data_IF_862914082058
#
_entry.id   IF_862914082058
#
_cell.length_a   1.000
_cell.length_b   1.000
_cell.length_c   1.000
_cell.angle_alpha   90.00
_cell.angle_beta   90.00
_cell.angle_gamma   90.00
#
_symmetry.space_group_name_H-M   'P 1'
#
loop_
_entity.id
_entity.type
_entity.pdbx_description
1 polymer ?
#
# COMPACT_ATOMS: atom_id res chain seq x y z
N UNK A 1 -22.28 -23.34 -3.85
CA UNK A 1 -22.23 -21.62 -3.85
C UNK A 1 -20.89 -21.94 -3.06
N UNK A 2 -19.51 -22.03 -3.39
CA UNK A 2 -18.77 -22.21 -2.50
C UNK A 2 -18.13 -20.81 -2.21
N UNK A 3 -18.44 -20.18 -1.14
CA UNK A 3 -18.26 -18.96 -0.34
C UNK A 3 -16.54 -18.73 -0.89
N UNK A 4 -16.17 -18.32 -1.75
CA UNK A 4 -14.50 -18.12 -1.62
C UNK A 4 -13.96 -17.08 -0.51
N UNK A 5 -13.02 -18.15 0.45
CA UNK A 5 -12.92 -16.81 1.60
C UNK A 5 -12.43 -15.88 0.98
N UNK A 6 -12.81 -14.46 0.98
CA UNK A 6 -12.14 -13.45 0.57
C UNK A 6 -10.79 -13.59 1.72
N UNK A 7 -9.79 -13.52 0.85
CA UNK A 7 -8.47 -13.57 1.39
C UNK A 7 -8.06 -12.05 1.60
N UNK A 8 -8.38 -10.95 2.31
CA UNK A 8 -7.69 -9.62 2.19
C UNK A 8 -6.25 -9.37 3.03
N UNK A 9 -5.50 -8.97 2.35
CA UNK A 9 -4.80 -8.37 2.94
C UNK A 9 -5.00 -8.10 4.13
N UNK A 10 -4.07 -8.54 5.64
CA UNK A 10 -4.45 -7.65 7.18
C UNK A 10 -3.32 -6.62 7.15
N UNK A 11 -3.54 -5.91 8.20
CA UNK A 11 -2.99 -4.63 8.36
C UNK A 11 -1.03 -4.63 8.44
N UNK A 12 -0.84 -6.08 9.02
CA UNK A 12 0.06 -6.63 9.19
C UNK A 12 1.29 -6.65 8.12
N UNK A 13 0.22 -7.80 7.32
CA UNK A 13 0.74 -8.17 6.03
C UNK A 13 1.35 -6.64 5.00
N UNK A 14 0.28 -5.75 5.13
CA UNK A 14 0.26 -4.68 4.40
C UNK A 14 1.26 -3.98 4.97
N UNK A 15 2.11 -3.55 5.94
CA UNK A 15 2.87 -3.19 6.05
C UNK A 15 4.25 -3.66 5.89
N UNK A 16 4.50 -5.13 6.28
CA UNK A 16 5.23 -5.99 6.01
C UNK A 16 5.41 -5.72 4.25
N UNK A 17 4.48 -5.90 3.62
CA UNK A 17 4.83 -5.80 2.15
C UNK A 17 5.19 -4.29 1.39
N UNK A 18 4.92 -3.12 2.31
CA UNK A 18 5.49 -2.17 1.88
C UNK A 18 6.84 -2.10 2.70
N UNK A 19 7.58 -2.32 3.68
CA UNK A 19 8.58 -2.40 3.96
C UNK A 19 9.97 -3.57 3.15
N UNK A 20 8.88 -4.49 2.86
CA UNK A 20 9.86 -5.42 1.32
C UNK A 20 9.98 -4.92 0.43
N UNK A 21 8.70 -3.99 -0.20
CA UNK A 21 8.71 -3.02 -1.54
C UNK A 21 9.66 -2.37 -1.66
N UNK A 22 9.73 -1.35 -0.55
CA UNK A 22 10.90 -0.38 -0.10
C UNK A 22 12.22 -1.19 -0.09
N UNK A 23 12.68 -1.87 0.29
CA UNK A 23 13.76 -2.64 0.14
C UNK A 23 14.63 -2.90 -1.36
N UNK A 24 13.23 -3.34 -2.20
CA UNK A 24 13.44 -4.18 -3.06
C UNK A 24 13.54 -2.69 -4.60
N UNK A 25 13.51 -1.42 -4.04
CA UNK A 25 13.38 0.19 -4.57
C UNK A 25 14.70 0.73 -4.42
N UNK A 26 15.01 0.46 -3.59
CA UNK A 26 16.33 0.81 -2.71
C UNK A 26 16.00 1.93 -2.13
N UNK A 27 14.75 2.58 -1.92
CA UNK A 27 14.26 3.03 -0.66
C UNK A 27 14.26 2.76 0.85
N UNK A 28 15.01 3.95 1.21
CA UNK A 28 15.80 3.46 2.82
C UNK A 28 14.72 3.81 4.11
N UNK A 29 13.82 4.40 3.74
CA UNK A 29 12.83 4.63 5.27
C UNK A 29 11.52 5.34 4.44
N UNK A 30 10.81 5.03 5.55
CA UNK A 30 9.35 5.06 5.42
C UNK A 30 8.92 6.89 5.28
N UNK A 31 10.01 7.90 5.66
CA UNK A 31 10.15 9.02 5.49
C UNK A 31 10.85 9.58 4.19
N UNK A 32 11.93 8.94 3.50
CA UNK A 32 12.05 8.66 2.27
C UNK A 32 10.94 8.70 1.04
N UNK A 33 10.16 7.58 1.80
CA UNK A 33 9.20 7.03 0.65
C UNK A 33 7.93 7.94 0.58
N UNK A 34 7.70 8.52 2.09
CA UNK A 34 6.40 9.58 2.03
C UNK A 34 7.19 10.95 1.30
N UNK A 35 7.92 11.45 1.25
CA UNK A 35 8.35 12.44 0.52
C UNK A 35 8.58 12.33 -0.74
N UNK A 36 9.31 11.33 -1.31
CA UNK A 36 8.99 10.61 -2.66
C UNK A 36 7.63 10.88 -2.85
N UNK A 37 6.20 10.43 -2.52
CA UNK A 37 5.20 10.33 -3.07
C UNK A 37 4.16 11.82 -2.59
N UNK A 38 4.93 12.80 -2.18
CA UNK A 38 4.20 13.72 -1.88
C UNK A 38 3.41 14.08 -0.10
N UNK A 39 3.27 13.01 0.74
CA UNK A 39 3.03 12.68 1.53
C UNK A 39 3.55 13.20 2.89
N UNK A 40 3.03 13.14 3.86
CA UNK A 40 3.24 12.62 5.20
C UNK A 40 3.41 11.10 5.61
N UNK A 41 4.32 10.82 6.54
CA UNK A 41 5.22 9.35 6.79
C UNK A 41 3.08 8.92 7.81
N UNK A 42 2.94 9.93 8.38
CA UNK A 42 1.61 9.41 9.50
C UNK A 42 0.57 9.26 8.37
N UNK A 43 0.18 9.67 7.64
CA UNK A 43 -0.58 9.37 6.32
C UNK A 43 -0.40 8.45 5.74
N UNK A 44 1.30 8.32 5.09
CA UNK A 44 0.97 6.59 4.34
C UNK A 44 0.79 5.45 5.44
N UNK A 45 1.69 5.51 6.64
CA UNK A 45 1.48 4.70 7.78
C UNK A 45 -0.29 4.07 8.12
N UNK A 46 -1.11 5.25 8.24
CA UNK A 46 -2.50 5.16 7.94
C UNK A 46 -3.27 4.55 6.77
N UNK A 47 -2.60 4.56 5.57
CA UNK A 47 -3.24 3.74 4.35
C UNK A 47 -2.87 2.38 5.04
N UNK A 48 -1.30 2.18 4.61
CA UNK A 48 -0.89 0.72 4.87
C UNK A 48 -1.71 -0.10 6.46
N UNK A 49 -1.74 0.76 7.52
CA UNK A 49 -2.79 0.33 8.70
C UNK A 49 -4.27 -0.01 8.72
N UNK A 50 -4.73 0.51 7.32
CA UNK A 50 -5.94 0.19 6.84
C UNK A 50 -6.48 1.22 7.89
N UNK A 51 -6.43 2.25 8.50
CA UNK A 51 -6.96 2.90 9.06
C UNK A 51 -7.81 4.30 8.75
N UNK A 52 -7.34 4.70 6.57
CA UNK A 52 -7.63 5.42 6.49
C UNK A 52 -7.34 4.80 4.93
N UNK A 53 -8.27 5.23 4.20
CA UNK A 53 -7.92 5.07 2.61
C UNK A 53 -7.70 6.53 1.80
N UNK A 54 -6.51 6.36 1.24
CA UNK A 54 -6.19 6.96 -0.21
C UNK A 54 -7.35 7.83 -0.77
N UNK A 55 -7.50 9.15 -1.20
CA UNK A 55 -7.98 10.01 -2.45
C UNK A 55 -7.41 9.25 -3.68
N UNK A 56 -8.66 9.08 -4.54
CA UNK A 56 -7.93 8.68 -5.96
C UNK A 56 -6.66 9.87 -6.35
N UNK A 57 -6.31 11.17 -6.00
CA UNK A 57 -5.46 11.72 -6.67
C UNK A 57 -4.22 11.45 -6.25
N UNK A 58 -4.59 10.30 -4.75
CA UNK A 58 -3.26 9.92 -4.13
C UNK A 58 -2.68 8.54 -4.35
N UNK A 59 -3.76 7.65 -5.81
CA UNK A 59 -3.53 6.36 -5.89
C UNK A 59 -2.36 6.62 -7.00
N UNK A 60 -2.74 7.36 -7.78
CA UNK A 60 -1.18 7.11 -8.81
C UNK A 60 0.05 8.10 -8.57
N UNK A 61 0.07 8.77 -7.44
CA UNK A 61 1.30 8.77 -6.98
C UNK A 61 1.87 7.85 -6.19
N UNK A 62 1.12 6.81 -5.52
CA UNK A 62 2.04 5.72 -4.90
C UNK A 62 1.96 4.51 -5.69
N UNK A 63 1.22 4.25 -6.90
CA UNK A 63 1.85 3.44 -7.44
C UNK A 63 2.81 3.74 -8.83
N UNK A 64 3.10 4.79 -8.45
CA UNK A 64 4.43 5.90 -9.63
C UNK A 64 5.05 5.12 -8.77
N UNK A 65 5.87 5.25 -7.76
CA UNK A 65 6.84 5.79 -6.27
C UNK A 65 7.14 4.14 -5.67
N UNK A 66 5.54 3.05 -5.75
CA UNK A 66 6.22 2.16 -5.59
C UNK A 66 6.30 1.04 -6.76
N UNK A 67 6.35 1.71 -8.27
CA UNK A 67 6.23 1.11 -9.08
C UNK A 67 4.82 -0.31 -9.51
N UNK A 68 3.63 -0.21 -9.12
CA UNK A 68 3.02 -1.24 -8.94
C UNK A 68 1.68 -0.56 -9.64
N UNK A 69 1.10 -1.04 -10.48
CA UNK A 69 -0.37 -1.42 -11.03
C UNK A 69 -1.49 -0.88 -9.72
N UNK A 70 -2.22 -0.12 -9.79
CA UNK A 70 -3.12 0.08 -9.16
C UNK A 70 -3.89 -1.04 -8.50
N UNK A 71 -4.38 -2.28 -9.25
CA UNK A 71 -5.17 -3.41 -8.99
C UNK A 71 -3.52 -3.84 -7.70
N UNK A 72 -2.77 -3.58 -7.94
CA UNK A 72 -1.64 -4.90 -7.10
C UNK A 72 -1.60 -3.09 -5.70
N UNK A 73 -1.67 -2.34 -5.68
CA UNK A 73 -1.93 -1.32 -4.64
C UNK A 73 -3.77 -1.47 -3.72
N UNK A 74 -4.24 -1.53 -4.80
CA UNK A 74 -5.59 -1.76 -3.59
C UNK A 74 -5.52 -2.75 -2.96
N UNK A 75 -4.86 -3.39 -3.80
CA UNK A 75 -5.14 -5.58 -3.11
C UNK A 75 -3.97 -5.08 -1.91
N UNK A 76 -3.12 -4.68 -1.77
CA UNK A 76 -2.18 -4.57 -0.76
C UNK A 76 -2.68 -3.62 0.24
N UNK A 77 -3.65 -2.69 -0.37
CA UNK A 77 -4.84 -1.96 0.91
C UNK A 77 -5.49 -2.52 1.45
N UNK A 78 -5.97 -3.66 1.12
CA UNK A 78 -6.99 -4.85 1.70
C UNK A 78 -8.14 -4.07 1.08
N UNK A 79 -8.58 -3.46 0.06
CA UNK A 79 -9.44 -2.70 -0.54
C UNK A 79 -10.22 -3.66 -2.06
N UNK A 80 -9.54 -4.62 -2.48
CA UNK A 80 -9.34 -5.72 -3.16
C UNK A 80 -9.08 -7.13 -2.34
N UNK A 81 -9.89 -8.55 -2.90
CA UNK A 81 -9.10 -9.83 -2.40
C UNK A 81 -8.00 -10.05 -3.22
N UNK A 82 -7.25 -10.96 -2.68
CA UNK A 82 -6.10 -11.50 -3.18
C UNK A 82 -6.65 -12.76 -4.30
N UNK A 83 -5.88 -12.73 -5.39
CA UNK A 83 -6.18 -13.72 -6.30
C UNK A 83 -5.86 -15.25 -6.20
#
# INVERSE_FOLDING_TARGET
>A
MTRTLSRRYTKTESSEWLAQRLKKLDIRSYEEFANLVGLDRGTISRYFRHDRRPSIDVIAPLCEVLEVSPETLLIVLGALDKR
#
